data_IF_968844017396
#
_entry.id   IF_968844017396
#
_cell.length_a   1.000
_cell.length_b   1.000
_cell.length_c   1.000
_cell.angle_alpha   90.00
_cell.angle_beta   90.00
_cell.angle_gamma   90.00
#
_symmetry.space_group_name_H-M   'P 1'
#
loop_
_entity.id
_entity.type
_entity.pdbx_description
1 polymer ?
#
# COMPACT_ATOMS: atom_id res chain seq x y z
N UNK A 1 -13.93 -16.28 6.82
CA UNK A 1 -14.73 -15.11 7.12
C UNK A 1 -13.90 -13.88 6.16
N UNK A 2 -14.76 -13.02 5.62
CA UNK A 2 -14.13 -11.69 4.74
C UNK A 2 -13.58 -10.79 6.13
N UNK A 3 -11.72 -10.45 5.61
CA UNK A 3 -11.38 -9.37 6.58
C UNK A 3 -12.18 -8.32 6.03
N UNK A 4 -12.37 -7.43 7.14
CA UNK A 4 -12.58 -6.19 7.18
C UNK A 4 -11.15 -5.02 6.76
N UNK A 5 -11.60 -4.04 5.91
CA UNK A 5 -10.38 -3.08 5.28
C UNK A 5 -11.13 -1.84 5.31
N UNK A 6 -10.28 -1.32 6.01
CA UNK A 6 -10.28 0.46 6.08
C UNK A 6 -9.48 0.83 5.04
N UNK A 7 -10.06 1.58 4.48
CA UNK A 7 -9.60 2.14 3.35
C UNK A 7 -9.56 3.91 3.43
N UNK A 8 -8.70 4.78 3.93
CA UNK A 8 -7.53 6.21 3.79
C UNK A 8 -7.86 6.56 2.81
N UNK A 9 -8.90 7.51 2.16
CA UNK A 9 -8.62 8.31 1.07
C UNK A 9 -9.57 7.86 0.08
N UNK A 10 -10.31 8.93 -0.68
CA UNK A 10 -10.82 7.99 -1.98
C UNK A 10 -10.87 9.18 -2.63
N UNK A 11 -9.76 9.73 -3.04
CA UNK A 11 -9.75 10.13 -4.59
C UNK A 11 -9.04 9.13 -5.39
N UNK A 12 -8.04 8.96 -6.71
CA UNK A 12 -8.04 8.55 -7.86
C UNK A 12 -7.15 6.76 -7.14
N UNK A 13 -6.14 7.58 -6.66
CA UNK A 13 -5.48 5.98 -5.66
C UNK A 13 -6.24 5.26 -5.00
N UNK A 14 -7.35 6.17 -4.17
CA UNK A 14 -8.11 5.35 -3.52
C UNK A 14 -9.15 4.55 -3.98
N UNK A 15 -9.08 4.92 -4.85
CA UNK A 15 -10.36 4.14 -5.61
C UNK A 15 -9.65 3.04 -6.47
N UNK A 16 -8.57 3.22 -6.91
CA UNK A 16 -7.77 2.18 -7.64
C UNK A 16 -7.82 0.85 -5.83
N UNK A 17 -7.17 1.30 -5.15
CA UNK A 17 -7.03 0.77 -3.98
C UNK A 17 -8.55 -0.12 -3.93
N UNK A 18 -9.00 0.62 -3.55
CA UNK A 18 -10.77 0.15 -3.24
C UNK A 18 -10.44 -1.38 -4.36
N UNK A 19 -10.82 -1.15 -5.79
CA UNK A 19 -11.12 -1.75 -6.64
C UNK A 19 -10.37 -3.38 -6.63
N UNK A 20 -8.77 -3.19 -6.26
CA UNK A 20 -7.73 -4.08 -5.85
C UNK A 20 -8.69 -5.28 -4.45
N UNK A 21 -8.81 -4.01 -3.47
CA UNK A 21 -9.27 -4.80 -2.07
C UNK A 21 -10.43 -5.59 -2.24
N UNK A 22 -11.80 -5.13 -3.22
CA UNK A 22 -12.71 -6.29 -3.67
C UNK A 22 -12.28 -7.04 -4.43
N UNK A 23 -11.34 -6.80 -5.61
CA UNK A 23 -10.98 -8.48 -6.14
C UNK A 23 -10.12 -9.56 -4.80
N UNK A 24 -9.62 -9.06 -3.86
CA UNK A 24 -8.94 -9.78 -2.66
C UNK A 24 -10.17 -10.30 -1.28
N UNK A 25 -11.37 -9.77 -1.91
CA UNK A 25 -12.55 -10.33 -1.23
C UNK A 25 -12.69 -9.69 0.10
N UNK A 26 -12.02 -8.73 0.40
CA UNK A 26 -12.29 -7.69 1.57
C UNK A 26 -13.97 -6.82 1.30
N UNK A 27 -14.46 -6.84 2.79
CA UNK A 27 -15.03 -6.24 3.38
C UNK A 27 -14.65 -4.93 3.46
N UNK A 28 -14.97 -3.78 2.73
CA UNK A 28 -14.30 -2.02 2.58
C UNK A 28 -15.26 -1.10 3.45
N UNK A 29 -14.43 -0.30 4.09
CA UNK A 29 -15.18 0.69 4.29
C UNK A 29 -14.01 1.95 4.49
N UNK A 30 -14.54 3.07 3.74
CA UNK A 30 -13.93 4.56 3.25
C UNK A 30 -13.98 5.34 4.41
N UNK A 31 -12.71 5.69 4.40
CA UNK A 31 -12.94 6.97 5.13
C UNK A 31 -12.07 7.97 4.21
N UNK A 32 -12.94 9.41 4.63
CA UNK A 32 -12.35 10.28 4.05
C UNK A 32 -13.04 11.82 4.54
N UNK A 33 -12.19 12.83 4.81
CA UNK A 33 -12.25 14.38 5.28
C UNK A 33 -13.68 15.03 4.35
N UNK A 34 -13.75 14.70 2.83
CA UNK A 34 -14.83 15.40 2.83
C UNK A 34 -16.11 14.20 2.70
N UNK A 35 -16.11 13.02 3.54
CA UNK A 35 -17.36 12.62 4.15
C UNK A 35 -17.64 13.00 5.66
N UNK A 36 -18.34 13.74 5.78
CA UNK A 36 -18.79 14.07 7.62
C UNK A 36 -18.82 12.99 8.26
N UNK A 37 -19.51 11.51 8.08
CA UNK A 37 -19.77 10.70 8.76
C UNK A 37 -18.82 9.91 8.44
N UNK A 38 -17.89 9.63 7.86
CA UNK A 38 -16.85 8.74 7.81
C UNK A 38 -15.37 9.80 7.67
N UNK A 39 -14.91 10.90 8.66
CA UNK A 39 -13.58 11.40 8.25
C UNK A 39 -12.88 10.38 8.40
N UNK A 40 -11.59 10.30 8.47
CA UNK A 40 -10.03 10.23 8.66
C UNK A 40 -10.19 9.58 10.51
N UNK A 41 -10.33 10.95 10.83
CA UNK A 41 -10.13 10.56 12.58
C UNK A 41 -10.55 9.72 13.35
N UNK A 42 -11.86 9.42 12.57
CA UNK A 42 -12.71 8.33 13.05
C UNK A 42 -11.87 6.72 13.22
N UNK A 43 -10.84 6.43 12.44
CA UNK A 43 -10.50 5.24 12.26
C UNK A 43 -10.17 4.39 13.43
N UNK A 44 -9.53 5.21 14.83
CA UNK A 44 -9.47 4.36 15.63
C UNK A 44 -11.14 3.56 16.26
N UNK A 45 -12.13 3.74 15.95
CA UNK A 45 -13.44 3.37 16.03
C UNK A 45 -13.41 2.02 15.44
N UNK A 46 -12.29 1.93 14.59
CA UNK A 46 -12.57 0.50 13.41
C UNK A 46 -11.80 -0.81 14.10
N UNK A 47 -10.76 0.02 15.05
CA UNK A 47 -9.94 -1.12 15.24
C UNK A 47 -10.31 -2.08 16.12
N UNK A 48 -9.81 -3.28 15.65
CA UNK A 48 -10.47 -4.63 16.33
C UNK A 48 -9.14 -5.80 15.55
N UNK A 49 -9.71 -6.93 15.77
CA UNK A 49 -8.63 -8.00 15.39
C UNK A 49 -8.77 -8.77 14.60
N UNK A 50 -9.96 -8.39 13.93
CA UNK A 50 -10.33 -8.85 12.55
C UNK A 50 -10.04 -7.60 11.06
N UNK A 51 -9.98 -6.21 11.55
CA UNK A 51 -9.61 -5.02 10.68
C UNK A 51 -8.34 -4.74 10.71
N UNK A 52 -8.30 -4.64 9.12
CA UNK A 52 -6.95 -3.91 8.56
C UNK A 52 -6.80 -2.72 8.30
N UNK A 53 -6.12 -1.71 7.93
CA UNK A 53 -6.22 -0.13 7.38
C UNK A 53 -4.96 -0.22 6.22
N UNK A 54 -5.53 0.82 5.44
CA UNK A 54 -4.58 0.83 3.85
C UNK A 54 -4.28 2.39 4.20
N UNK A 55 -3.57 3.69 4.29
CA UNK A 55 -3.38 4.33 3.77
C UNK A 55 -3.44 4.59 2.53
N UNK A 56 -4.63 5.08 1.80
CA UNK A 56 -4.58 5.35 -0.14
C UNK A 56 -4.49 6.84 -0.57
N UNK A 57 -3.14 7.91 0.00
CA UNK A 57 -2.67 8.77 -0.39
C UNK A 57 -1.45 8.70 -1.58
N UNK A 58 -1.42 9.15 -2.47
CA UNK A 58 -0.61 9.26 -3.57
C UNK A 58 0.67 10.67 -2.74
N UNK A 59 0.39 10.94 -2.06
CA UNK A 59 1.69 12.36 -1.38
C UNK A 59 2.80 10.85 -0.31
N UNK A 60 3.59 10.88 -0.83
CA UNK A 60 4.29 9.83 0.52
C UNK A 60 4.41 10.28 1.44
N UNK A 61 4.58 11.14 1.92
CA UNK A 61 5.35 11.71 3.39
C UNK A 61 3.73 11.54 4.22
N UNK A 62 2.39 12.10 3.65
CA UNK A 62 0.78 11.90 4.40
C UNK A 62 0.79 10.72 4.53
N UNK A 63 0.92 9.91 3.21
CA UNK A 63 0.91 8.37 3.47
C UNK A 63 1.64 7.44 4.83
N UNK A 64 3.00 8.08 4.74
CA UNK A 64 3.87 7.28 5.87
C UNK A 64 3.28 7.85 7.49
N UNK A 65 2.91 9.47 7.27
CA UNK A 65 2.27 9.71 8.71
C UNK A 65 1.24 8.84 9.26
N UNK A 66 0.21 8.89 8.16
CA UNK A 66 -1.29 7.65 8.33
C UNK A 66 -0.74 6.42 9.13
N UNK A 67 0.02 5.82 8.15
CA UNK A 67 0.98 4.36 8.58
C UNK A 67 1.02 4.50 9.88
N UNK A 68 2.19 5.73 10.92
CA UNK A 68 2.73 5.44 11.59
C UNK A 68 1.72 5.66 13.24
N UNK A 69 0.34 6.65 12.35
CA UNK A 69 -0.81 6.89 13.23
C UNK A 69 -1.48 5.97 13.50
N UNK A 70 -1.74 5.22 12.29
CA UNK A 70 -2.46 3.76 12.36
C UNK A 70 -1.75 2.47 13.83
N UNK A 71 -0.61 2.60 13.38
CA UNK A 71 0.31 1.64 14.22
C UNK A 71 0.81 2.11 15.88
N UNK A 72 0.70 3.33 16.21
CA UNK A 72 0.57 3.96 17.22
C UNK A 72 -0.66 3.55 18.01
N UNK A 73 -1.73 3.55 17.04
CA UNK A 73 -2.93 3.51 18.28
C UNK A 73 -3.07 1.86 17.87
N UNK A 74 -2.29 0.79 17.51
CA UNK A 74 -2.61 -0.35 17.85
C UNK A 74 -3.13 -0.98 16.30
N UNK A 75 -3.57 -0.31 15.23
CA UNK A 75 -4.26 -0.66 14.18
C UNK A 75 -3.32 -1.70 13.86
N UNK A 76 -3.86 -2.41 12.48
CA UNK A 76 -3.16 -3.98 11.62
C UNK A 76 -2.89 -3.04 10.34
N UNK A 77 -1.95 -3.07 9.85
CA UNK A 77 -1.99 -2.51 8.17
C UNK A 77 -1.55 -3.64 7.41
N UNK A 78 -2.95 -3.41 6.30
CA UNK A 78 -2.96 -4.20 5.35
C UNK A 78 -1.93 -4.00 4.08
N UNK A 79 -1.42 -5.48 3.51
CA UNK A 79 -0.17 -5.58 2.44
C UNK A 79 -1.03 -6.13 1.25
N UNK A 80 -1.58 -5.16 0.48
CA UNK A 80 -2.63 -5.60 -0.93
C UNK A 80 -1.65 -5.85 -2.19
N UNK A 81 -1.46 -7.31 -2.69
CA UNK A 81 -1.08 -7.52 -3.86
C UNK A 81 -1.80 -8.23 -5.04
N UNK A 82 -2.25 -7.25 -6.14
CA UNK A 82 -2.98 -8.03 -6.68
C UNK A 82 -2.95 -9.04 -7.22
N UNK A 83 -3.46 -9.80 -7.70
CA UNK A 83 -3.12 -11.61 -8.30
C UNK A 83 -2.67 -11.35 -9.14
N UNK A 84 -2.52 -10.36 -10.37
CA UNK A 84 -1.78 -10.55 -11.91
C UNK A 84 -0.39 -10.07 -11.19
N UNK A 85 -0.10 -9.72 -10.30
CA UNK A 85 1.49 -9.24 -10.11
C UNK A 85 2.08 -10.47 -9.23
N UNK A 86 3.42 -10.06 -9.89
CA UNK A 86 4.33 -11.15 -9.22
C UNK A 86 5.57 -10.93 -8.60
N UNK A 87 5.10 -11.40 -7.75
CA UNK A 87 6.27 -11.01 -6.54
C UNK A 87 7.24 -12.26 -5.98
N UNK A 88 8.47 -12.09 -6.24
CA UNK A 88 9.36 -13.48 -5.93
C UNK A 88 9.41 -13.51 -4.30
N UNK A 89 8.78 -15.15 -4.14
CA UNK A 89 8.94 -15.55 -3.23
C UNK A 89 10.16 -15.61 -2.69
N UNK A 90 11.37 -15.23 -2.91
CA UNK A 90 12.73 -14.47 -1.95
C UNK A 90 12.59 -12.87 -1.82
N UNK A 91 11.61 -12.10 -2.58
CA UNK A 91 11.64 -10.71 -2.04
C UNK A 91 10.43 -10.56 -0.89
N UNK A 92 11.31 -9.54 -0.27
CA UNK A 92 10.24 -8.82 1.22
C UNK A 92 9.40 -7.93 1.03
N UNK A 93 8.10 -7.80 1.04
CA UNK A 93 7.27 -6.92 0.87
C UNK A 93 6.97 -6.22 2.64
N UNK A 94 7.26 -5.06 2.99
CA UNK A 94 7.16 -4.51 4.27
C UNK A 94 5.57 -3.99 4.36
N UNK A 95 4.71 -4.14 5.54
CA UNK A 95 3.26 -3.66 5.61
C UNK A 95 3.36 -2.02 5.07
N UNK A 96 1.68 -1.87 4.75
CA UNK A 96 1.43 -0.80 3.93
C UNK A 96 1.44 -0.38 2.78
N UNK A 97 2.07 -1.58 1.87
CA UNK A 97 2.44 -1.94 0.51
C UNK A 97 1.35 -1.80 -0.07
N UNK A 98 0.76 -1.45 -1.41
CA UNK A 98 0.03 -1.84 -2.25
C UNK A 98 0.99 -2.34 -3.64
N UNK A 99 1.13 -3.56 -4.51
CA UNK A 99 1.79 -4.20 -5.37
C UNK A 99 0.38 -4.27 -6.30
N UNK A 100 0.54 -3.20 -7.36
CA UNK A 100 -0.90 -3.03 -8.25
C UNK A 100 -0.45 -3.85 -9.78
N UNK A 101 -1.88 -3.69 -10.11
CA UNK A 101 -1.69 -4.84 -11.41
C UNK A 101 -0.70 -5.20 -12.34
N UNK A 102 0.06 -6.58 -13.02
CA UNK A 102 1.11 -6.53 -13.52
C UNK A 102 2.51 -6.20 -13.02
N UNK A 103 2.58 -5.23 -12.04
CA UNK A 103 3.88 -5.48 -11.31
C UNK A 103 4.65 -6.60 -11.44
N UNK A 104 5.80 -6.05 -11.36
CA UNK A 104 6.87 -7.29 -10.61
C UNK A 104 7.60 -6.96 -9.66
N UNK A 105 7.96 -7.40 -8.66
CA UNK A 105 8.72 -8.10 -7.99
C UNK A 105 9.81 -8.70 -8.03
N UNK A 106 11.11 -8.71 -8.02
CA UNK A 106 12.05 -9.14 -8.67
C UNK A 106 12.84 -10.15 -7.32
N UNK A 107 13.17 -11.34 -8.06
CA UNK A 107 14.27 -12.18 -6.58
C UNK A 107 15.07 -11.21 -5.87
N UNK A 108 15.17 -11.68 -3.97
CA UNK A 108 15.96 -10.53 -3.12
C UNK A 108 15.89 -9.31 -3.14
N UNK A 109 14.80 -8.91 -3.66
CA UNK A 109 14.46 -7.42 -3.53
C UNK A 109 13.73 -6.96 -2.23
N UNK A 110 14.08 -6.02 -1.95
CA UNK A 110 13.46 -5.31 -0.41
C UNK A 110 12.58 -4.13 -0.84
N UNK A 111 11.29 -4.03 -0.47
CA UNK A 111 10.41 -3.77 -0.35
C UNK A 111 9.90 -2.79 1.04
N UNK A 112 10.18 -1.29 1.19
CA UNK A 112 9.85 -0.69 2.42
C UNK A 112 8.83 -0.68 2.88
N UNK A 113 8.27 -0.48 4.14
CA UNK A 113 7.10 0.05 4.45
C UNK A 113 6.17 1.55 3.65
N UNK A 114 4.92 1.22 3.56
CA UNK A 114 3.78 2.32 2.64
C UNK A 114 4.14 2.80 1.62
N UNK A 115 4.94 1.52 0.49
CA UNK A 115 5.07 1.58 -0.67
C UNK A 115 4.36 1.52 -1.61
N UNK A 116 3.90 2.32 -2.78
CA UNK A 116 3.42 2.12 -4.16
C UNK A 116 3.89 1.36 -4.94
N UNK A 117 4.08 -0.04 -5.42
CA UNK A 117 4.21 -0.11 -6.81
C UNK A 117 3.44 -0.24 -7.98
N UNK A 118 3.13 0.83 -9.09
CA UNK A 118 2.37 0.75 -9.67
C UNK A 118 2.12 0.46 -10.71
N UNK A 119 0.93 0.34 -11.54
CA UNK A 119 0.39 -0.47 -12.42
C UNK A 119 1.70 -1.13 -13.50
N UNK A 120 2.04 -2.18 -13.90
CA UNK A 120 2.98 -2.35 -14.45
C UNK A 120 4.54 -1.87 -14.24
N UNK A 121 4.60 -1.68 -13.18
CA UNK A 121 5.88 -1.25 -12.53
C UNK A 121 6.80 -2.34 -12.64
N UNK A 122 8.18 -2.78 -12.61
CA UNK A 122 9.29 -3.45 -12.69
C UNK A 122 10.60 -3.53 -11.45
N UNK A 123 10.43 -4.38 -10.54
CA UNK A 123 11.34 -3.73 -9.93
C UNK A 123 12.77 -5.12 -10.04
N UNK A 124 13.58 -5.11 -10.63
CA UNK A 124 14.33 -6.16 -10.81
C UNK A 124 15.19 -6.89 -9.53
N UNK A 125 16.27 -7.57 -9.81
CA UNK A 125 16.66 -8.30 -8.58
C UNK A 125 17.23 -7.91 -7.49
N UNK A 126 17.89 -7.91 -6.01
CA UNK A 126 18.43 -7.65 -5.42
C UNK A 126 18.29 -6.26 -5.44
N UNK A 127 17.08 -5.09 -5.76
CA UNK A 127 17.23 -3.89 -5.28
C UNK A 127 16.43 -3.63 -4.07
N UNK A 128 16.72 -2.20 -3.49
CA UNK A 128 16.38 -1.90 -2.15
C UNK A 128 15.17 -0.97 -2.66
N UNK A 129 14.09 -0.98 -2.41
CA UNK A 129 12.99 0.16 -2.06
C UNK A 129 13.03 0.63 -0.84
N UNK A 130 13.39 1.71 -0.16
CA UNK A 130 12.88 2.59 1.02
C UNK A 130 11.42 2.49 1.73
N UNK A 131 11.14 3.28 2.58
CA UNK A 131 10.01 3.63 3.19
C UNK A 131 9.00 5.04 2.42
N UNK A 132 8.19 4.52 2.14
CA UNK A 132 7.41 5.89 1.61
C UNK A 132 7.52 6.08 0.22
N UNK A 133 8.08 4.90 -0.55
CA UNK A 133 8.50 5.24 -2.40
C UNK A 133 7.47 5.28 -3.36
N UNK A 134 7.06 5.77 -4.15
CA UNK A 134 5.90 5.46 -4.98
C UNK A 134 6.79 5.23 -6.68
N UNK A 135 6.30 3.79 -6.75
CA UNK A 135 6.93 3.81 -8.58
C UNK A 135 6.16 3.80 -9.45
N UNK A 136 5.93 4.92 -10.29
CA UNK A 136 4.69 5.05 -11.26
C UNK A 136 4.59 4.22 -11.96
N UNK A 137 3.86 4.20 -12.57
CA UNK A 137 2.93 3.12 -13.76
C UNK A 137 4.01 3.05 -15.14
N UNK A 138 4.62 2.12 -15.13
CA UNK A 138 5.87 1.38 -15.61
C UNK A 138 6.62 1.64 -15.59
N UNK A 139 6.99 2.41 -14.49
CA UNK A 139 8.52 2.61 -14.09
C UNK A 139 9.31 1.39 -13.51
N UNK A 140 10.54 1.70 -14.26
CA UNK A 140 11.82 -0.08 -14.71
C UNK A 140 12.59 0.74 -13.44
N UNK A 141 12.97 -0.48 -12.14
CA UNK A 141 14.09 -0.22 -11.27
C UNK A 141 14.99 -1.36 -11.76
N UNK A 142 15.96 -0.89 -12.41
CA UNK A 142 17.37 -1.98 -12.28
C UNK A 142 17.84 -3.12 -11.27
N UNK A 143 18.55 -4.08 -11.24
CA UNK A 143 18.98 -5.10 -10.59
C UNK A 143 19.76 -4.03 -9.92
N UNK A 144 20.00 -4.24 -8.35
CA UNK A 144 21.03 -3.87 -7.20
C UNK A 144 20.98 -2.30 -7.17
N UNK A 145 19.96 -1.87 -7.72
CA UNK A 145 19.69 0.05 -7.29
C UNK A 145 18.98 -0.01 -5.77
N UNK A 146 18.96 1.00 -5.73
CA UNK A 146 18.20 1.42 -4.37
C UNK A 146 18.10 2.75 -4.97
N UNK A 147 16.85 3.20 -4.08
CA UNK A 147 15.63 4.36 -4.01
C UNK A 147 15.33 4.39 -2.93
N UNK A 148 15.40 6.04 -2.50
CA UNK A 148 15.57 6.29 -1.37
C UNK A 148 13.87 6.45 -0.75
N UNK A 149 13.71 7.28 0.78
CA UNK A 149 12.49 7.62 1.35
C UNK A 149 12.10 8.30 0.39
N UNK A 150 10.85 8.08 0.67
CA UNK A 150 9.91 9.51 -0.30
C UNK A 150 9.71 9.94 -1.66
N UNK A 151 10.60 8.60 -2.21
CA UNK A 151 10.74 9.49 -3.64
C UNK A 151 9.72 8.78 -4.45
N UNK A 152 8.98 9.19 -6.09
CA UNK A 152 8.43 9.23 -6.29
C UNK A 152 9.14 9.09 -8.00
N UNK A 153 9.14 7.98 -8.55
CA UNK A 153 9.80 8.23 -10.16
C UNK A 153 8.85 7.74 -11.20
#
# INVERSE_FOLDING_TARGET
MNKKLIILGSGGYGRTVHDIAEQLGYSITVLDDTDKEHPLASFERYIDDDTEFIPAFGNNEFRLQWIHRIEEAGGKLATLVHPTAYVSPKAQVSTGCVILPGSIVNTGSKVGKGCIINLGATVDHDVVIEDGVHLCVRCIVKGENRISHFEKI
#
